data_IF_015884663531
#
_entry.id   IF_015884663531
#
_cell.length_a   1.000
_cell.length_b   1.000
_cell.length_c   1.000
_cell.angle_alpha   90.00
_cell.angle_beta   90.00
_cell.angle_gamma   90.00
#
_symmetry.space_group_name_H-M   'P 1'
#
loop_
_entity.id
_entity.type
_entity.pdbx_description
1 polymer ?
#
# COMPACT_ATOMS: atom_id res chain seq x y z
N UNK A 1 0.58 -3.04 -21.50
CA UNK A 1 1.27 -4.45 -21.63
C UNK A 1 1.19 -5.78 -20.87
N UNK A 2 1.69 -6.60 -21.61
CA UNK A 2 1.65 -7.49 -19.53
C UNK A 2 2.81 -7.34 -19.30
N UNK A 3 3.36 -7.24 -17.94
CA UNK A 3 4.24 -7.00 -17.00
C UNK A 3 4.90 -8.09 -16.58
N UNK A 4 5.85 -8.52 -15.82
CA UNK A 4 5.89 -9.20 -14.24
C UNK A 4 4.87 -9.64 -13.66
N UNK A 5 4.51 -10.87 -13.38
CA UNK A 5 3.86 -11.67 -12.54
C UNK A 5 2.40 -11.15 -12.73
N UNK A 6 1.69 -10.73 -14.07
CA UNK A 6 0.93 -10.93 -14.56
C UNK A 6 -0.19 -9.65 -14.27
N UNK A 7 0.42 -8.75 -13.48
CA UNK A 7 0.27 -7.53 -13.39
C UNK A 7 -0.72 -6.74 -14.17
N UNK A 8 -1.35 -5.53 -14.19
CA UNK A 8 -1.58 -4.35 -14.90
C UNK A 8 -0.96 -3.60 -14.81
N UNK A 9 -0.41 -2.58 -15.54
CA UNK A 9 -0.12 -1.01 -15.08
C UNK A 9 -0.69 -0.11 -13.90
N UNK A 10 -1.63 -0.50 -14.04
CA UNK A 10 -2.79 -0.13 -12.48
C UNK A 10 -2.09 -0.59 -11.48
N UNK A 11 -1.94 -1.89 -11.50
CA UNK A 11 -1.66 -2.84 -10.14
C UNK A 11 -0.26 -2.50 -9.56
N UNK A 12 0.78 -1.83 -10.59
CA UNK A 12 2.20 -1.21 -10.42
C UNK A 12 1.96 0.17 -9.91
N UNK A 13 1.19 0.87 -10.75
CA UNK A 13 1.10 1.63 -9.94
C UNK A 13 0.47 1.75 -8.38
N UNK A 14 -0.78 0.92 -8.46
CA UNK A 14 -0.71 1.38 -7.14
C UNK A 14 -0.08 0.66 -5.96
N UNK A 15 0.52 -0.80 -6.47
CA UNK A 15 2.14 -1.06 -6.10
C UNK A 15 2.94 -0.46 -5.26
N UNK A 16 3.52 0.87 -6.38
CA UNK A 16 4.55 1.74 -6.07
C UNK A 16 4.01 2.81 -5.16
N UNK A 17 2.41 3.45 -5.10
CA UNK A 17 1.62 3.86 -4.07
C UNK A 17 1.76 3.25 -2.54
N UNK A 18 1.42 1.75 -2.69
CA UNK A 18 1.73 0.96 -1.60
C UNK A 18 2.56 1.40 -0.55
N UNK A 19 3.84 1.26 -1.45
CA UNK A 19 5.27 1.28 -0.97
C UNK A 19 5.69 2.78 -0.93
N UNK A 20 5.29 3.61 -1.21
CA UNK A 20 5.54 5.02 -1.00
C UNK A 20 5.02 5.21 0.47
N UNK A 21 3.83 4.80 0.51
CA UNK A 21 2.94 5.05 1.73
C UNK A 21 3.58 4.40 3.08
N UNK A 22 4.28 3.40 3.05
CA UNK A 22 4.62 2.65 3.75
C UNK A 22 5.77 2.81 4.40
N UNK A 23 6.88 3.48 3.46
CA UNK A 23 8.05 4.54 3.55
C UNK A 23 7.46 5.45 4.59
N UNK A 24 6.51 6.26 4.29
CA UNK A 24 6.03 7.35 5.18
C UNK A 24 5.96 6.71 6.53
N UNK A 25 4.67 6.14 6.42
CA UNK A 25 4.08 5.66 7.45
C UNK A 25 5.45 5.04 8.73
N UNK A 26 6.36 4.43 7.82
CA UNK A 26 7.90 4.30 8.60
C UNK A 26 9.07 5.21 9.07
N UNK A 27 8.79 6.67 8.88
CA UNK A 27 9.27 7.85 8.61
C UNK A 27 8.58 8.54 9.81
N UNK A 28 7.13 8.44 10.17
CA UNK A 28 6.42 8.84 10.86
C UNK A 28 6.73 7.95 12.19
N UNK A 29 6.53 6.51 12.15
CA UNK A 29 7.12 5.72 13.32
C UNK A 29 8.15 6.00 14.11
N UNK A 30 9.39 6.38 13.11
CA UNK A 30 10.70 6.50 13.82
C UNK A 30 10.81 8.09 14.55
N UNK A 31 9.41 9.09 14.20
CA UNK A 31 9.33 10.48 14.84
C UNK A 31 8.42 10.06 16.12
N UNK A 32 8.22 8.89 16.68
CA UNK A 32 7.47 8.59 17.61
C UNK A 32 7.77 9.01 19.37
N UNK A 33 8.99 9.32 19.35
CA UNK A 33 9.79 10.14 20.18
C UNK A 33 9.80 11.63 20.51
N UNK A 34 9.26 12.19 19.39
CA UNK A 34 8.45 13.35 18.89
C UNK A 34 6.93 13.71 19.29
N UNK A 35 6.85 14.27 20.96
CA UNK A 35 4.82 14.54 20.84
C UNK A 35 4.10 15.05 20.02
N UNK A 36 3.50 14.87 19.67
CA UNK A 36 2.92 16.72 19.01
C UNK A 36 2.69 15.95 17.18
N UNK A 37 3.80 15.28 16.65
CA UNK A 37 4.18 15.14 15.34
C UNK A 37 2.77 14.64 14.54
N UNK A 38 2.35 13.04 14.80
CA UNK A 38 1.02 12.61 14.85
C UNK A 38 0.41 11.78 15.29
N UNK A 39 -0.89 11.87 15.66
CA UNK A 39 -1.87 10.80 16.37
C UNK A 39 -2.09 9.59 16.20
N UNK A 40 -2.68 8.77 16.93
CA UNK A 40 -2.65 7.29 16.74
C UNK A 40 -3.68 7.31 15.83
N UNK A 41 -4.86 8.07 15.67
CA UNK A 41 -5.66 7.80 14.61
C UNK A 41 -5.60 7.97 13.26
N UNK A 42 -4.60 9.06 13.59
CA UNK A 42 -3.60 9.69 12.07
C UNK A 42 -2.74 7.92 11.38
N UNK A 43 -2.07 7.57 12.54
CA UNK A 43 -1.22 6.50 12.35
C UNK A 43 -2.06 4.94 11.55
N UNK A 44 -3.32 5.02 12.26
CA UNK A 44 -4.39 3.96 12.30
C UNK A 44 -4.78 4.09 10.48
N UNK A 45 -5.43 5.48 10.42
CA UNK A 45 -5.93 5.75 9.20
C UNK A 45 -4.87 5.34 7.78
N UNK A 46 -3.33 5.83 8.09
CA UNK A 46 -2.97 5.36 7.04
C UNK A 46 -2.79 3.74 6.84
N UNK A 47 -2.45 3.08 7.98
CA UNK A 47 -2.37 2.15 7.66
C UNK A 47 -3.77 1.06 7.18
N UNK A 48 -5.14 1.57 7.76
CA UNK A 48 -6.07 1.00 7.06
C UNK A 48 -6.29 1.26 5.56
N UNK A 49 -5.46 2.39 4.87
CA UNK A 49 -5.58 2.77 3.82
C UNK A 49 -4.91 1.90 2.58
N UNK A 50 -3.60 1.62 3.33
CA UNK A 50 -2.59 0.70 2.72
C UNK A 50 -2.69 -0.83 2.69
N UNK A 51 -3.79 -0.85 3.18
CA UNK A 51 -4.53 -2.14 3.66
C UNK A 51 -5.19 -2.72 2.37
N UNK A 52 -6.28 -1.17 2.34
CA UNK A 52 -6.98 -0.83 0.98
C UNK A 52 -6.93 -1.63 -0.18
N UNK A 53 -5.35 -0.32 -0.51
CA UNK A 53 -5.01 -0.34 -1.81
C UNK A 53 -4.29 -1.84 -1.93
N UNK A 54 -3.70 -2.54 -1.18
CA UNK A 54 -2.57 -4.11 -1.05
C UNK A 54 -4.46 -4.75 -1.36
N UNK A 55 -5.42 -4.77 -0.68
CA UNK A 55 -6.12 -5.70 -1.04
C UNK A 55 -6.54 -5.99 -2.03
N UNK A 56 -6.83 -4.64 -3.36
CA UNK A 56 -7.27 -4.25 -4.43
C UNK A 56 -6.27 -4.82 -5.55
N UNK A 57 -5.13 -4.99 -5.56
CA UNK A 57 -3.31 -5.32 -5.96
C UNK A 57 -3.51 -6.53 -5.81
N UNK A 58 -4.38 -7.89 -4.43
CA UNK A 58 -4.24 -9.35 -4.19
C UNK A 58 -5.58 -9.73 -5.01
N UNK A 59 -6.44 -8.69 -4.95
CA UNK A 59 -7.69 -9.62 -6.00
C UNK A 59 -7.46 -9.32 -7.26
N UNK A 60 -6.94 -8.51 -7.43
CA UNK A 60 -6.88 -7.84 -9.55
C UNK A 60 -5.91 -9.12 -9.78
N UNK A 61 -4.63 -9.45 -9.21
CA UNK A 61 -3.78 -10.77 -9.36
C UNK A 61 -4.63 -11.89 -9.26
N UNK A 62 -5.37 -12.48 -8.36
CA UNK A 62 -5.61 -13.68 -8.27
C UNK A 62 -6.51 -13.59 -8.99
N UNK A 63 -7.09 -13.05 -9.31
CA UNK A 63 -8.78 -13.16 -10.37
C UNK A 63 -8.01 -13.28 -11.66
N UNK A 64 -6.61 -12.44 -12.19
CA UNK A 64 -5.70 -12.77 -13.00
C UNK A 64 -4.84 -14.15 -13.31
N UNK A 65 -4.60 -14.81 -12.05
CA UNK A 65 -3.94 -16.73 -12.07
C UNK A 65 -5.83 -17.36 -12.33
N UNK A 66 -6.57 -16.81 -12.30
CA UNK A 66 -8.18 -17.94 -12.27
C UNK A 66 -8.35 -17.60 -14.20
N UNK A 67 -7.65 -16.70 -14.88
CA UNK A 67 -8.36 -16.11 -16.28
C UNK A 67 -7.35 -17.15 -17.12
N UNK A 68 -5.98 -17.05 -16.78
CA UNK A 68 -4.92 -18.05 -17.45
C UNK A 68 -4.82 -18.93 -17.17
#
# INVERSE_FOLDING_TARGET
MRRPYGLTDTDLFDLERVRDSLALVHALAQQADHPGLYTPQMLAGFLDRICDDLSAIIRSATVQQRSN
#
